data_IF_900878558456
#
_entry.id   IF_900878558456
#
_cell.length_a   1.000
_cell.length_b   1.000
_cell.length_c   1.000
_cell.angle_alpha   90.00
_cell.angle_beta   90.00
_cell.angle_gamma   90.00
#
_symmetry.space_group_name_H-M   'P 1'
#
loop_
_entity.id
_entity.type
_entity.pdbx_description
1 polymer ?
#
# COMPACT_ATOMS: atom_id res chain seq x y z
N UNK A 1 36.86 -7.57 28.07
CA UNK A 1 36.01 -8.96 27.78
C UNK A 1 34.42 -7.99 27.06
N UNK A 2 34.38 -8.61 25.83
CA UNK A 2 32.83 -8.20 25.57
C UNK A 2 32.00 -7.05 25.45
N UNK A 3 31.60 -6.70 24.71
CA UNK A 3 31.20 -7.24 23.28
C UNK A 3 30.66 -5.78 22.52
N UNK A 4 31.41 -5.62 21.19
CA UNK A 4 30.99 -4.84 20.25
C UNK A 4 29.43 -5.36 19.90
N UNK A 5 28.27 -5.00 19.39
CA UNK A 5 27.09 -4.67 18.55
C UNK A 5 26.70 -3.55 18.90
N UNK A 6 27.66 -2.51 17.70
CA UNK A 6 26.80 -1.06 17.31
C UNK A 6 25.92 -1.38 16.29
N UNK A 7 24.74 -1.25 15.97
CA UNK A 7 23.67 -0.39 15.10
C UNK A 7 24.49 -1.32 13.22
N UNK A 8 24.02 -2.45 13.06
CA UNK A 8 24.04 -2.95 12.05
C UNK A 8 22.36 -2.72 11.47
N UNK A 9 21.82 -1.23 11.28
CA UNK A 9 20.09 -0.93 11.23
C UNK A 9 20.18 -0.20 10.49
N UNK A 10 20.91 0.63 9.80
CA UNK A 10 20.86 1.74 8.67
C UNK A 10 21.24 1.61 7.36
N UNK A 11 20.79 0.22 7.02
CA UNK A 11 20.82 -0.27 5.26
C UNK A 11 19.52 0.00 4.96
N UNK A 12 18.72 0.46 4.41
CA UNK A 12 17.63 0.42 3.45
C UNK A 12 17.77 -0.84 2.12
N UNK A 13 16.57 -0.72 1.88
CA UNK A 13 16.20 -1.75 0.84
C UNK A 13 17.13 -1.35 -0.47
N UNK A 14 18.10 -2.65 -0.67
CA UNK A 14 18.98 -2.42 -1.75
C UNK A 14 18.41 -3.35 -3.17
N UNK A 15 17.74 -4.42 -2.79
CA UNK A 15 17.52 -5.41 -3.59
C UNK A 15 16.05 -6.07 -4.10
N UNK A 16 15.39 -6.00 -5.43
CA UNK A 16 14.49 -6.71 -5.72
C UNK A 16 14.21 -7.93 -4.57
N UNK A 17 15.48 -9.00 -4.81
CA UNK A 17 15.34 -10.35 -3.46
C UNK A 17 15.31 -9.60 -1.99
N UNK A 18 15.79 -8.69 -1.89
CA UNK A 18 15.28 -8.58 -0.34
C UNK A 18 13.93 -7.77 -0.03
N UNK A 19 13.12 -7.24 -1.10
CA UNK A 19 11.88 -7.29 -1.25
C UNK A 19 11.16 -8.60 -1.14
N UNK A 20 11.54 -9.47 -1.66
CA UNK A 20 10.94 -10.72 -2.05
C UNK A 20 11.16 -11.27 -0.77
N UNK A 21 12.47 -11.86 -0.58
CA UNK A 21 12.37 -11.74 1.06
C UNK A 21 11.59 -11.75 2.02
N UNK A 22 11.28 -10.32 2.53
CA UNK A 22 10.70 -10.02 3.36
C UNK A 22 9.40 -10.22 2.82
N UNK A 23 8.36 -10.42 2.03
CA UNK A 23 7.25 -10.71 1.76
C UNK A 23 6.80 -11.98 1.87
N UNK A 24 8.00 -12.96 1.25
CA UNK A 24 8.13 -14.39 1.27
C UNK A 24 7.79 -14.73 2.91
N UNK A 25 8.61 -14.14 3.76
CA UNK A 25 8.66 -14.73 5.18
C UNK A 25 6.64 -14.45 5.40
N UNK A 26 6.09 -13.65 5.04
CA UNK A 26 4.77 -13.52 5.33
C UNK A 26 3.79 -14.28 4.47
N UNK A 27 4.02 -15.21 3.98
CA UNK A 27 3.44 -16.34 2.66
C UNK A 27 3.02 -15.56 1.45
N UNK A 28 3.32 -14.12 0.94
CA UNK A 28 3.08 -13.28 -0.14
C UNK A 28 4.34 -13.81 -1.11
N UNK A 29 3.78 -13.86 -2.51
CA UNK A 29 4.05 -14.69 -3.79
C UNK A 29 3.82 -14.18 -4.99
N UNK A 30 3.59 -12.96 -4.47
CA UNK A 30 3.39 -11.60 -5.68
C UNK A 30 3.09 -10.45 -4.41
N UNK A 31 3.59 -9.11 -5.86
CA UNK A 31 3.54 -7.83 -4.95
C UNK A 31 2.90 -7.17 -5.96
N UNK A 32 2.53 -6.44 -5.67
CA UNK A 32 1.43 -4.96 -6.57
C UNK A 32 2.20 -4.25 -5.91
N UNK A 33 2.74 -2.95 -7.33
CA UNK A 33 3.81 -1.71 -7.38
C UNK A 33 3.05 -0.29 -7.26
N UNK A 34 3.38 0.22 -6.76
CA UNK A 34 2.61 1.82 -7.04
C UNK A 34 3.83 2.60 -6.58
N UNK A 35 4.21 3.07 -7.57
CA UNK A 35 4.96 4.69 -7.48
C UNK A 35 4.24 5.66 -7.29
N UNK A 36 4.11 6.20 -5.90
CA UNK A 36 3.31 7.22 -5.56
C UNK A 36 3.66 8.20 -6.32
N UNK A 37 2.36 9.56 -6.45
CA UNK A 37 2.31 10.31 -7.05
C UNK A 37 3.31 11.84 -5.92
N UNK A 38 4.17 12.42 -6.23
CA UNK A 38 4.70 13.21 -5.37
C UNK A 38 3.78 14.15 -4.31
N UNK A 39 2.82 14.54 -4.89
CA UNK A 39 1.99 15.15 -3.76
C UNK A 39 0.35 15.14 -3.44
N UNK A 40 0.09 14.07 -4.29
CA UNK A 40 -1.36 13.50 -4.34
C UNK A 40 -1.85 12.35 -3.55
N UNK A 41 -0.60 11.44 -3.74
CA UNK A 41 -0.66 10.01 -2.82
C UNK A 41 -0.15 10.17 -1.43
N UNK A 42 -0.63 10.44 -0.30
CA UNK A 42 -0.64 10.77 1.18
C UNK A 42 -1.96 10.21 2.19
N UNK A 43 -1.41 9.87 3.34
CA UNK A 43 -2.90 10.18 4.39
C UNK A 43 -4.00 11.10 4.16
N UNK A 44 -3.93 12.00 3.96
CA UNK A 44 -4.79 13.37 3.65
C UNK A 44 -5.44 12.86 2.39
N UNK A 45 -4.88 12.74 1.22
CA UNK A 45 -5.89 12.72 -0.26
C UNK A 45 -5.81 11.23 -0.27
N UNK A 46 -5.36 10.45 0.39
CA UNK A 46 -5.58 8.94 -0.26
C UNK A 46 -4.78 8.47 -1.12
N UNK A 47 -4.67 7.27 -1.82
CA UNK A 47 -3.83 6.90 -2.63
C UNK A 47 -4.67 6.34 -3.57
N UNK A 48 -4.34 6.58 -4.54
CA UNK A 48 -5.17 6.80 -5.64
C UNK A 48 -4.63 5.41 -6.84
N UNK A 49 -5.91 4.40 -6.37
CA UNK A 49 -5.57 2.51 -6.69
C UNK A 49 -6.34 2.51 -8.46
N UNK A 50 -6.76 3.35 -9.03
CA UNK A 50 -7.28 3.05 -9.95
C UNK A 50 -9.22 3.47 -10.37
N UNK A 51 -9.49 3.07 -11.11
CA UNK A 51 -11.26 3.06 -11.48
C UNK A 51 -11.93 1.94 -11.39
N UNK A 52 -12.92 1.64 -10.69
CA UNK A 52 -13.79 0.22 -10.29
C UNK A 52 -13.43 -0.09 -9.20
N UNK A 53 -14.65 -0.53 -8.02
CA UNK A 53 -14.30 -1.43 -7.06
C UNK A 53 -13.94 -2.78 -7.43
N UNK A 54 -14.48 -3.45 -8.48
CA UNK A 54 -14.20 -5.16 -8.30
C UNK A 54 -12.87 -5.40 -8.77
N UNK A 55 -12.34 -4.80 -9.89
CA UNK A 55 -10.38 -4.09 -9.79
C UNK A 55 -9.44 -4.66 -8.36
N UNK A 56 -10.21 -3.90 -7.51
CA UNK A 56 -9.31 -3.69 -6.28
C UNK A 56 -9.55 -5.12 -5.56
N UNK A 57 -11.32 -5.04 -5.28
CA UNK A 57 -11.70 -6.45 -4.54
C UNK A 57 -11.19 -7.89 -4.88
N UNK A 58 -10.77 -8.02 -6.22
CA UNK A 58 -10.26 -9.57 -6.71
C UNK A 58 -9.06 -9.30 -6.49
N UNK A 59 -8.20 -8.26 -5.98
CA UNK A 59 -6.84 -8.15 -5.62
C UNK A 59 -6.62 -8.40 -3.87
N UNK A 60 -7.27 -7.60 -3.92
CA UNK A 60 -7.61 -7.79 -2.42
C UNK A 60 -8.26 -8.21 -1.02
N UNK A 61 -8.25 -9.32 -0.51
CA UNK A 61 -9.75 -9.56 0.38
C UNK A 61 -10.19 -8.15 1.16
N UNK A 62 -11.28 -8.38 1.17
CA UNK A 62 -12.59 -7.06 1.63
C UNK A 62 -13.68 -7.47 2.52
N UNK A 63 -13.67 -6.84 3.24
CA UNK A 63 -15.30 -6.70 3.92
C UNK A 63 -16.16 -5.57 3.00
N UNK A 64 -17.23 -5.63 2.50
CA UNK A 64 -17.74 -4.54 1.86
C UNK A 64 -18.44 -3.80 3.06
N UNK A 65 -18.61 -2.76 3.25
CA UNK A 65 -19.30 -2.06 4.22
C UNK A 65 -19.99 -0.93 3.56
N UNK A 66 -21.46 -1.15 3.27
CA UNK A 66 -22.13 0.35 2.69
C UNK A 66 -21.96 1.52 3.65
N UNK A 67 -21.57 2.72 3.41
CA UNK A 67 -21.73 3.71 4.06
C UNK A 67 -23.30 4.17 4.39
N UNK A 68 -23.61 4.98 5.01
CA UNK A 68 -25.03 5.83 5.08
C UNK A 68 -24.50 7.23 3.84
N UNK A 69 -25.44 7.36 3.13
CA UNK A 69 -25.32 8.87 2.26
C UNK A 69 -24.63 10.27 2.80
N UNK A 70 -23.85 10.66 2.27
CA UNK A 70 -23.37 11.78 2.89
C UNK A 70 -24.12 12.92 2.84
N UNK A 71 -23.94 13.41 4.13
CA UNK A 71 -25.09 14.45 4.97
C UNK A 71 -24.37 16.01 4.64
N UNK A 72 -23.13 15.79 3.86
CA UNK A 72 -22.09 16.80 3.76
C UNK A 72 -23.11 18.03 3.02
N UNK A 73 -23.19 18.46 3.61
CA UNK A 73 -24.01 20.42 2.46
C UNK A 73 -22.84 21.13 2.57
N UNK A 74 -21.82 21.24 2.55
CA UNK A 74 -20.15 21.99 2.59
C UNK A 74 -19.74 22.40 1.04
N UNK A 75 -19.89 21.53 0.22
CA UNK A 75 -19.38 21.52 -1.02
C UNK A 75 -20.95 21.96 -2.28
N UNK A 76 -20.82 22.83 -2.72
CA UNK A 76 -21.63 23.09 -3.93
C UNK A 76 -21.50 22.74 -5.00
N UNK A 77 -20.74 21.95 -4.85
CA UNK A 77 -20.98 20.74 -6.69
C UNK A 77 -20.55 19.28 -6.57
N UNK A 78 -20.94 18.66 -5.12
CA UNK A 78 -21.21 17.02 -4.82
C UNK A 78 -22.66 16.91 -5.52
N UNK A 79 -22.63 15.87 -6.42
CA UNK A 79 -23.50 15.24 -6.82
C UNK A 79 -24.37 14.52 -5.16
N UNK A 80 -25.59 15.22 -5.05
CA UNK A 80 -25.89 14.83 -3.91
C UNK A 80 -26.58 13.05 -3.95
N UNK A 81 -25.95 12.44 -2.91
CA UNK A 81 -27.56 11.04 -3.06
C UNK A 81 -26.14 9.51 -3.56
N UNK A 82 -24.80 9.62 -3.74
CA UNK A 82 -24.73 7.82 -4.06
C UNK A 82 -23.89 7.72 -2.73
N UNK A 83 -23.76 6.80 -1.75
CA UNK A 83 -23.46 6.40 -0.84
C UNK A 83 -22.02 6.17 -1.37
N UNK A 84 -21.13 6.56 -0.32
CA UNK A 84 -19.65 5.81 -0.97
C UNK A 84 -19.93 4.17 -0.22
N UNK A 85 -19.08 3.49 -0.87
CA UNK A 85 -18.81 2.11 -0.97
C UNK A 85 -17.53 2.19 -0.42
N UNK A 86 -17.30 1.30 1.21
CA UNK A 86 -16.33 0.77 1.99
C UNK A 86 -15.66 -0.40 1.82
N UNK A 87 -14.93 -0.88 1.44
CA UNK A 87 -13.81 -1.94 1.49
C UNK A 87 -13.01 -1.79 2.47
N UNK A 88 -13.73 -2.93 3.31
CA UNK A 88 -12.16 -2.84 4.75
C UNK A 88 -11.29 -3.86 4.33
N UNK A 89 -10.17 -3.84 4.45
CA UNK A 89 -9.02 -4.74 4.30
C UNK A 89 -8.39 -5.14 5.66
N UNK A 90 -8.18 -6.12 5.72
CA UNK A 90 -7.47 -6.94 7.14
C UNK A 90 -5.58 -6.19 6.57
N UNK A 91 -5.05 -5.49 7.01
CA UNK A 91 -3.90 -4.84 6.73
C UNK A 91 -2.80 -4.38 8.04
N UNK A 92 -1.52 -4.73 6.89
CA UNK A 92 -0.89 -3.77 8.62
C UNK A 92 0.48 -3.75 7.27
N UNK A 93 1.16 -2.66 7.90
CA UNK A 93 2.75 -2.30 7.19
C UNK A 93 3.67 -3.29 7.35
N UNK A 94 4.40 -3.60 6.79
CA UNK A 94 5.78 -4.08 7.03
C UNK A 94 7.05 -3.48 6.88
N UNK A 95 7.78 -3.36 8.26
CA UNK A 95 9.42 -2.46 8.45
C UNK A 95 10.33 -3.05 7.29
N UNK A 96 11.43 -2.43 7.58
CA UNK A 96 12.69 -3.11 7.15
C UNK A 96 12.79 -3.94 7.99
N UNK A 97 12.83 -4.60 8.96
CA UNK A 97 13.16 -5.10 10.12
C UNK A 97 12.28 -6.46 9.42
N UNK A 98 11.58 -6.66 8.43
CA UNK A 98 10.37 -7.54 8.56
C UNK A 98 9.28 -7.46 9.59
N UNK A 99 9.08 -6.36 10.53
CA UNK A 99 7.70 -6.62 11.36
C UNK A 99 6.92 -5.94 11.06
N UNK A 100 5.50 -6.56 11.32
CA UNK A 100 4.35 -6.47 11.07
C UNK A 100 3.71 -5.24 12.10
N UNK A 101 2.90 -4.07 11.64
CA UNK A 101 2.64 -3.31 12.44
C UNK A 101 0.72 -3.15 11.72
N UNK A 102 0.02 -3.11 12.77
CA UNK A 102 -1.58 -3.61 12.43
C UNK A 102 -2.29 -1.94 11.89
N UNK A 103 -2.83 -2.09 10.81
CA UNK A 103 -3.40 -0.64 10.82
C UNK A 103 -4.61 -0.84 10.45
N UNK A 104 -5.66 -1.38 11.82
CA UNK A 104 -6.91 -1.83 11.42
C UNK A 104 -8.05 -0.95 11.02
N UNK A 105 -7.68 0.17 10.47
CA UNK A 105 -8.65 1.58 9.68
C UNK A 105 -8.43 1.29 8.20
N UNK A 106 -7.58 0.43 7.72
CA UNK A 106 -7.17 0.51 6.54
C UNK A 106 -8.68 0.27 5.60
N UNK A 107 -8.28 0.71 4.14
CA UNK A 107 -9.88 0.38 3.49
C UNK A 107 -9.62 0.78 1.93
N UNK A 108 -10.34 0.40 1.33
CA UNK A 108 -10.31 1.01 0.00
C UNK A 108 -11.63 1.91 -0.34
N UNK A 109 -11.71 3.12 -1.23
CA UNK A 109 -12.82 3.76 -1.25
C UNK A 109 -13.18 3.96 -2.70
N UNK A 110 -14.82 3.33 -3.04
CA UNK A 110 -15.05 3.78 -4.11
C UNK A 110 -15.93 5.12 -4.07
N UNK A 111 -15.37 6.12 -4.62
CA UNK A 111 -16.24 7.36 -4.83
C UNK A 111 -17.03 7.00 -6.18
N UNK A 112 -18.14 6.61 -6.26
CA UNK A 112 -19.33 7.13 -7.24
C UNK A 112 -19.38 8.16 -8.13
N UNK A 113 -19.10 9.09 -7.71
CA UNK A 113 -18.79 11.07 -8.12
C UNK A 113 -17.53 10.72 -9.17
N UNK A 114 -16.25 10.01 -9.31
CA UNK A 114 -14.88 10.33 -9.79
C UNK A 114 -15.01 9.26 -9.75
N UNK A 115 -15.02 8.33 -11.13
CA UNK A 115 -14.74 6.76 -11.07
C UNK A 115 -13.32 6.23 -10.35
N UNK A 116 -13.40 6.65 -9.42
CA UNK A 116 -11.68 6.42 -8.64
C UNK A 116 -12.03 5.61 -7.61
N UNK A 117 -11.09 4.61 -7.69
CA UNK A 117 -11.04 3.68 -5.90
C UNK A 117 -9.61 4.43 -5.03
N UNK A 118 -9.65 4.94 -3.71
CA UNK A 118 -8.80 5.38 -3.24
C UNK A 118 -8.48 3.80 -1.68
N UNK A 119 -6.93 4.10 -1.48
CA UNK A 119 -6.93 2.94 -0.28
C UNK A 119 -6.45 4.63 0.34
N UNK A 120 -7.63 4.23 2.14
CA UNK A 120 -7.44 5.11 2.81
C UNK A 120 -7.15 4.91 3.87
N UNK A 121 -7.36 4.98 5.80
CA UNK A 121 -7.22 4.62 6.77
C UNK A 121 -5.83 3.98 6.95
N UNK A 122 -4.87 4.05 6.46
CA UNK A 122 -3.94 2.68 6.39
C UNK A 122 -2.64 3.40 7.24
N UNK A 123 -2.84 4.41 7.88
CA UNK A 123 -2.04 5.51 9.31
C UNK A 123 -2.78 5.13 10.27
N UNK A 124 -4.04 4.87 10.33
CA UNK A 124 -5.25 5.64 11.54
C UNK A 124 -4.70 4.27 12.50
N UNK A 125 -4.73 4.42 13.69
CA UNK A 125 -4.58 3.39 14.70
C UNK A 125 -3.03 2.16 14.79
N UNK A 126 -2.32 2.32 13.46
CA UNK A 126 -0.88 1.72 13.39
C UNK A 126 0.14 2.49 14.67
N UNK A 127 0.99 1.21 15.17
CA UNK A 127 1.73 2.05 15.68
C UNK A 127 3.07 2.48 15.53
N UNK A 128 3.61 1.92 14.33
CA UNK A 128 4.76 2.60 13.64
C UNK A 128 4.05 2.60 11.98
N UNK A 129 3.20 3.83 11.74
CA UNK A 129 2.94 3.85 10.55
C UNK A 129 3.97 4.62 9.28
N UNK A 130 4.14 4.59 7.91
CA UNK A 130 5.21 4.92 7.22
C UNK A 130 5.18 6.52 7.33
N UNK A 131 6.27 7.07 7.87
CA UNK A 131 6.37 8.33 7.63
C UNK A 131 6.31 9.24 6.22
N UNK A 132 6.96 8.68 5.67
CA UNK A 132 6.60 9.40 3.58
C UNK A 132 5.56 9.29 3.41
N UNK A 133 4.20 8.65 3.99
CA UNK A 133 2.89 8.42 3.43
C UNK A 133 2.19 9.94 4.18
N UNK A 134 3.22 10.86 5.08
CA UNK A 134 2.44 11.74 5.64
C UNK A 134 2.77 12.74 4.54
N UNK A 135 1.64 13.97 4.23
CA UNK A 135 1.45 14.72 3.64
C UNK A 135 2.91 15.84 3.69
N UNK A 136 3.08 16.46 4.56
CA UNK A 136 3.89 17.39 5.44
C UNK A 136 5.29 16.51 5.30
N UNK A 137 5.31 15.58 5.38
CA UNK A 137 7.25 14.75 5.09
C UNK A 137 7.34 14.20 3.75
N UNK A 138 6.53 13.69 3.11
CA UNK A 138 6.84 13.12 1.99
C UNK A 138 7.68 13.99 0.85
N UNK A 139 7.70 15.47 0.79
CA UNK A 139 9.08 15.90 -0.23
C UNK A 139 10.77 15.86 0.05
N UNK A 140 10.64 14.79 1.74
CA UNK A 140 11.98 15.05 2.50
C UNK A 140 12.32 13.27 1.87
N UNK A 141 11.38 12.59 1.37
CA UNK A 141 11.70 10.96 1.12
C UNK A 141 12.02 11.06 -0.77
N UNK A 142 11.86 12.20 -1.30
CA UNK A 142 11.89 11.94 -2.85
C UNK A 142 10.53 10.98 -3.11
N UNK A 143 11.18 10.32 -4.73
CA UNK A 143 10.40 8.94 -4.67
C UNK A 143 9.94 8.26 -3.77
N UNK A 144 8.95 7.95 -3.55
CA UNK A 144 8.06 6.85 -2.82
C UNK A 144 7.36 5.65 -3.92
N UNK A 145 7.57 4.29 -3.23
CA UNK A 145 7.05 3.39 -4.06
C UNK A 145 6.55 2.55 -3.13
N UNK A 146 4.77 2.03 -3.13
CA UNK A 146 4.22 1.65 -2.53
C UNK A 146 4.40 0.05 -2.92
N UNK A 147 4.17 -0.86 -2.21
CA UNK A 147 4.04 -2.04 -2.19
C UNK A 147 3.54 -3.20 -1.50
N UNK A 148 2.87 -3.44 -2.43
CA UNK A 148 1.33 -4.44 -1.50
C UNK A 148 1.17 -5.84 -1.93
N UNK A 149 1.16 -6.86 -1.15
CA UNK A 149 1.36 -8.37 -1.40
C UNK A 149 -0.11 -8.74 -0.62
N UNK A 150 -0.87 -10.22 -0.70
CA UNK A 150 -1.49 -10.69 -0.15
C UNK A 150 -0.94 -12.03 0.20
N UNK A 151 -0.82 -11.82 1.43
CA UNK A 151 -0.75 -13.32 2.40
C UNK A 151 -1.16 -14.41 2.29
N UNK A 152 -0.75 -15.57 2.08
CA UNK A 152 -1.32 -17.25 2.02
C UNK A 152 -2.79 -17.28 3.37
N UNK A 153 -2.80 -16.04 3.96
CA UNK A 153 -3.74 -16.39 4.86
C UNK A 153 -4.96 -15.04 4.88
N UNK A 154 -4.78 -14.64 3.47
CA UNK A 154 -5.78 -13.57 2.78
C UNK A 154 -5.41 -11.75 3.40
N UNK A 155 -4.50 -11.69 4.62
CA UNK A 155 -4.29 -10.54 4.94
C UNK A 155 -3.23 -9.70 4.11
N UNK A 156 -3.72 -8.47 3.85
CA UNK A 156 -2.61 -7.56 2.74
C UNK A 156 -1.51 -6.89 3.72
N UNK A 157 -0.56 -6.66 3.33
CA UNK A 157 0.90 -6.83 3.63
C UNK A 157 0.84 -5.33 2.71
N UNK A 158 1.80 -3.98 3.21
CA UNK A 158 2.27 -2.65 2.68
C UNK A 158 3.58 -2.67 2.79
N UNK A 159 4.45 -2.41 2.33
CA UNK A 159 5.65 -1.78 2.35
C UNK A 159 6.34 -0.44 1.72
N UNK A 160 6.53 0.76 2.14
CA UNK A 160 6.79 1.73 1.42
C UNK A 160 8.49 1.99 1.43
N UNK A 161 8.97 1.60 0.07
CA UNK A 161 10.92 2.11 0.31
C UNK A 161 10.73 3.74 -0.65
N UNK A 162 11.94 4.23 -0.22
CA UNK A 162 12.14 5.62 -0.67
C UNK A 162 13.22 5.62 -1.36
N UNK A 163 13.25 7.21 -2.01
CA UNK A 163 14.93 7.07 -2.65
C UNK A 163 15.50 7.71 -1.92
N UNK A 164 15.06 8.48 -0.78
CA UNK A 164 16.14 9.09 0.60
C UNK A 164 16.83 7.45 1.17
N UNK A 165 15.89 6.77 1.51
CA UNK A 165 16.69 5.78 2.24
C UNK A 165 16.70 4.02 1.73
N UNK A 166 16.38 4.32 0.72
CA UNK A 166 16.55 2.72 -0.04
C UNK A 166 17.10 2.95 -1.62
N UNK A 167 18.21 2.27 -1.92
CA UNK A 167 18.93 2.67 -3.34
C UNK A 167 17.85 1.96 -4.07
N UNK A 168 17.81 0.78 -4.05
CA UNK A 168 16.89 0.47 -4.81
C UNK A 168 15.54 1.02 -5.80
N UNK A 169 15.15 2.32 -5.28
CA UNK A 169 13.94 3.02 -5.86
C UNK A 169 14.92 4.13 -7.15
N UNK A 170 16.27 4.15 -7.10
CA UNK A 170 16.97 4.52 -8.09
C UNK A 170 17.04 3.41 -9.23
N UNK A 171 17.05 2.47 -8.94
CA UNK A 171 17.21 1.59 -10.03
C UNK A 171 15.75 0.27 -9.91
N UNK A 172 14.45 0.65 -9.88
CA UNK A 172 13.80 0.13 -9.88
C UNK A 172 13.33 -0.51 -10.85
N UNK A 173 13.02 -1.59 -11.43
CA UNK A 173 12.63 -2.20 -12.64
C UNK A 173 11.54 -1.94 -13.59
N UNK A 174 11.07 -1.89 -14.36
CA UNK A 174 10.31 -1.83 -15.03
C UNK A 174 9.32 -2.85 -15.33
N UNK A 175 8.07 -3.40 -14.81
CA UNK A 175 7.20 -3.98 -14.09
C UNK A 175 6.06 -4.43 -15.19
N UNK A 176 5.51 -5.72 -15.33
CA UNK A 176 4.46 -5.89 -15.97
C UNK A 176 2.99 -5.09 -15.29
N UNK A 177 2.36 -4.59 -16.68
CA UNK A 177 0.77 -3.63 -15.56
C UNK A 177 0.36 -4.90 -15.41
N UNK A 178 -0.70 -4.43 -13.96
CA UNK A 178 -1.88 -5.29 -13.38
C UNK A 178 -3.22 -5.31 -14.07
N UNK A 179 -3.62 -6.32 -15.29
CA UNK A 179 -4.45 -6.17 -16.16
C UNK A 179 -5.86 -5.68 -15.26
N UNK A 180 -5.84 -6.10 -13.84
CA UNK A 180 -7.30 -6.25 -13.07
C UNK A 180 -7.35 -3.91 -12.45
N UNK A 181 -6.00 -3.59 -12.60
CA UNK A 181 -6.07 -2.61 -11.80
C UNK A 181 -5.00 -1.87 -12.48
N UNK A 182 -4.74 -1.19 -13.55
CA UNK A 182 -3.67 -0.52 -14.66
C UNK A 182 -2.65 0.62 -13.34
N UNK A 183 -3.34 1.15 -12.59
CA UNK A 183 -2.49 1.69 -11.78
C UNK A 183 -1.12 1.26 -11.07
N UNK A 184 -1.03 -0.53 -10.94
CA UNK A 184 -0.45 -1.02 -10.68
C UNK A 184 0.51 -1.75 -11.44
N UNK A 185 1.40 -2.26 -10.76
CA UNK A 185 2.59 -3.13 -11.80
C UNK A 185 2.49 -4.62 -10.88
N UNK A 186 3.07 -5.45 -11.27
CA UNK A 186 3.05 -6.76 -10.67
C UNK A 186 4.41 -7.20 -10.72
N UNK A 187 4.87 -7.87 -9.43
CA UNK A 187 5.97 -8.45 -9.07
C UNK A 187 5.74 -9.38 -9.03
N UNK A 188 6.17 -10.83 -10.13
CA UNK A 188 5.94 -12.07 -9.03
C UNK A 188 7.45 -12.44 -8.73
N UNK A 189 6.97 -13.74 -8.00
CA UNK A 189 8.29 -13.98 -7.75
C UNK A 189 8.39 -15.48 -8.20
N UNK A 190 9.67 -15.83 -8.42
CA UNK A 190 9.56 -16.31 -9.60
C UNK A 190 9.92 -17.78 -8.96
N UNK A 191 9.27 -18.85 -9.58
CA UNK A 191 9.36 -20.40 -9.19
C UNK A 191 9.32 -20.73 -8.36
N UNK A 192 7.97 -20.96 -7.51
CA UNK A 192 7.08 -21.60 -6.18
C UNK A 192 5.82 -21.84 -6.79
N UNK A 193 5.30 -23.08 -7.51
CA UNK A 193 4.31 -23.30 -7.20
C UNK A 193 3.39 -23.64 -5.82
N UNK A 194 2.90 -22.56 -6.03
CA UNK A 194 1.68 -22.84 -4.40
C UNK A 194 0.82 -24.13 -4.74
N UNK A 195 1.27 -25.56 -4.42
CA UNK A 195 0.03 -26.62 -4.42
C UNK A 195 -0.40 -26.57 -3.70
N UNK A 196 -1.58 -26.45 -4.41
CA UNK A 196 -2.79 -26.93 -3.27
C UNK A 196 -2.69 -27.95 -2.07
#
# INVERSE_FOLDING_TARGET
>A
MHSALGHDLDVGIQTIEEVQGLFERHGVSQVYVKQLALKQDNEKNQIYLGSGLDGATNLFPATIVRGNASESTEKRKSAAGRPKVEARIDFAWLDHGGMLHDAPYARIIDYFQYPEIRFSGFMRGCDDPPDPLRRNNQAQYGTRILLLGVSNTERTIGLVITEATDELVSRFPDLPKCPALPSLRVLSFAGRVVVP
#
